data_IF_498308599277
#
_entry.id   IF_498308599277
#
_cell.length_a   1.000
_cell.length_b   1.000
_cell.length_c   1.000
_cell.angle_alpha   90.00
_cell.angle_beta   90.00
_cell.angle_gamma   90.00
#
_symmetry.space_group_name_H-M   'P 1'
#
loop_
_entity.id
_entity.type
_entity.pdbx_description
1 polymer ?
#
# COMPACT_ATOMS: atom_id res chain seq x y z
N UNK A 1 -5.16 -18.34 4.89
CA UNK A 1 -5.59 -18.93 4.11
C UNK A 1 -4.50 -18.20 2.91
N UNK A 2 -3.79 -19.65 2.70
CA UNK A 2 -3.00 -18.86 0.86
C UNK A 2 -4.01 -18.81 -0.19
N UNK A 3 -4.56 -17.50 -0.45
CA UNK A 3 -4.53 -17.08 -1.76
C UNK A 3 -3.76 -17.53 -2.81
N UNK A 4 -4.37 -18.28 -3.85
CA UNK A 4 -3.56 -18.45 -5.06
C UNK A 4 -2.44 -16.94 -5.58
N UNK A 5 -1.21 -17.50 -5.78
CA UNK A 5 -0.97 -16.19 -6.21
C UNK A 5 -0.25 -15.58 -7.61
N UNK A 6 -0.39 -14.63 -7.83
CA UNK A 6 -0.76 -13.91 -9.21
C UNK A 6 1.25 -13.75 -9.73
N UNK A 7 1.73 -13.71 -10.94
CA UNK A 7 3.25 -13.49 -11.60
C UNK A 7 3.09 -12.00 -10.79
N UNK A 8 4.80 -11.78 -10.45
CA UNK A 8 5.95 -10.82 -10.04
C UNK A 8 5.05 -9.86 -10.96
N UNK A 9 4.99 -8.67 -10.81
CA UNK A 9 5.35 -7.75 -11.51
C UNK A 9 6.21 -7.38 -11.99
N UNK A 10 6.93 -6.57 -13.12
CA UNK A 10 8.41 -5.89 -13.15
C UNK A 10 8.70 -5.00 -12.02
N UNK A 11 9.85 -4.83 -11.49
CA UNK A 11 10.35 -3.84 -10.66
C UNK A 11 10.73 -2.33 -11.22
N UNK A 12 9.62 -1.59 -11.06
CA UNK A 12 9.81 -0.16 -12.03
C UNK A 12 10.43 1.01 -11.16
N UNK A 13 11.42 1.41 -11.67
CA UNK A 13 11.83 2.97 -11.34
C UNK A 13 11.03 3.72 -11.23
N UNK A 14 10.72 4.44 -10.20
CA UNK A 14 9.41 5.39 -9.88
C UNK A 14 10.13 6.74 -10.75
N UNK A 15 11.36 7.30 -10.77
CA UNK A 15 11.77 8.13 -11.18
C UNK A 15 11.52 7.87 -12.95
N UNK A 16 11.70 6.75 -13.14
CA UNK A 16 11.79 6.98 -14.91
C UNK A 16 10.84 5.60 -15.19
N UNK A 17 9.90 6.25 -14.95
CA UNK A 17 8.98 4.42 -15.45
C UNK A 17 8.69 4.51 -16.87
N UNK A 18 8.23 3.39 -17.38
CA UNK A 18 7.86 2.74 -18.49
C UNK A 18 6.42 3.40 -19.03
N UNK A 19 6.34 3.82 -20.78
CA UNK A 19 5.14 4.65 -20.95
C UNK A 19 4.04 3.58 -20.36
N UNK A 20 2.97 4.30 -20.58
CA UNK A 20 1.46 3.77 -20.14
C UNK A 20 1.58 3.96 -18.31
N UNK A 21 2.45 4.18 -17.40
CA UNK A 21 2.61 4.47 -16.60
C UNK A 21 2.15 6.04 -15.91
N UNK A 22 0.96 6.35 -15.89
CA UNK A 22 0.65 7.16 -15.40
C UNK A 22 0.63 7.61 -14.24
N UNK A 23 1.77 8.76 -13.68
CA UNK A 23 1.73 8.83 -12.24
C UNK A 23 0.34 9.62 -11.94
N UNK A 24 -0.54 9.06 -10.95
CA UNK A 24 -1.88 10.01 -10.62
C UNK A 24 -1.47 10.99 -8.84
N UNK A 25 -0.49 10.75 -8.36
CA UNK A 25 -0.08 10.85 -6.93
C UNK A 25 1.79 10.73 -7.04
N UNK A 26 1.89 11.66 -6.10
CA UNK A 26 3.50 11.86 -5.56
C UNK A 26 3.63 12.47 -3.70
N UNK A 27 3.72 11.40 -3.19
CA UNK A 27 3.63 11.76 -1.52
C UNK A 27 4.91 11.80 -0.59
N UNK A 28 4.58 12.45 -0.03
CA UNK A 28 6.57 12.55 1.17
C UNK A 28 5.87 11.35 2.09
N UNK A 29 5.94 10.72 2.71
CA UNK A 29 5.82 9.91 4.43
C UNK A 29 6.19 10.91 5.48
N UNK A 30 6.02 11.63 6.17
CA UNK A 30 6.83 12.35 7.01
C UNK A 30 7.60 11.82 8.44
N UNK A 31 7.88 10.39 8.62
CA UNK A 31 7.86 9.67 9.54
C UNK A 31 9.20 9.38 8.54
N UNK A 32 9.19 9.12 7.60
CA UNK A 32 10.74 8.39 6.32
C UNK A 32 10.31 9.95 5.38
N UNK A 33 11.46 10.83 5.44
CA UNK A 33 11.36 12.05 4.71
C UNK A 33 12.68 11.82 3.06
N UNK A 34 13.12 10.48 3.30
CA UNK A 34 14.36 10.13 2.25
C UNK A 34 13.99 9.80 0.97
N UNK A 35 12.83 9.54 0.54
CA UNK A 35 12.51 9.76 -0.83
C UNK A 35 10.62 9.47 -1.02
N UNK A 36 10.43 10.35 -1.68
CA UNK A 36 8.68 10.21 -2.13
C UNK A 36 8.18 8.91 -2.47
N UNK A 37 6.50 8.39 -2.11
CA UNK A 37 6.15 7.53 -3.03
C UNK A 37 5.44 7.96 -3.79
N UNK A 38 5.77 7.16 -5.53
CA UNK A 38 4.71 7.25 -6.47
C UNK A 38 3.67 6.38 -6.72
N UNK A 39 2.67 7.09 -7.04
CA UNK A 39 1.70 6.52 -7.38
C UNK A 39 1.34 6.41 -8.91
N UNK A 40 0.86 5.40 -9.60
CA UNK A 40 1.03 5.30 -11.00
C UNK A 40 -0.44 4.18 -11.24
N UNK A 41 -1.38 4.75 -11.84
CA UNK A 41 -2.29 4.13 -12.71
C UNK A 41 -1.91 3.13 -14.38
N UNK A 42 -1.79 1.86 -14.43
CA UNK A 42 -1.41 1.19 -15.36
C UNK A 42 -2.20 0.04 -15.84
N UNK A 43 -3.15 0.48 -16.78
CA UNK A 43 -4.74 0.08 -16.69
C UNK A 43 -5.46 -0.42 -15.84
N UNK A 44 -5.65 -1.14 -15.37
CA UNK A 44 -6.39 -1.73 -14.65
C UNK A 44 -5.60 -1.63 -13.17
N UNK A 45 -4.13 -1.46 -12.80
CA UNK A 45 -3.55 -1.71 -11.77
C UNK A 45 -3.27 -0.23 -11.38
N UNK A 46 -3.22 0.08 -10.02
CA UNK A 46 -2.83 0.73 -9.02
C UNK A 46 -1.11 0.39 -8.55
N UNK A 47 -0.46 0.80 -9.04
CA UNK A 47 1.23 0.65 -8.87
C UNK A 47 2.04 1.99 -7.85
N UNK A 48 2.19 1.31 -6.48
CA UNK A 48 3.17 2.19 -5.71
C UNK A 48 4.02 1.78 -5.55
N UNK A 49 5.25 3.14 -5.79
CA UNK A 49 6.86 2.87 -6.00
C UNK A 49 7.82 3.86 -5.54
N UNK A 50 8.56 3.43 -4.30
CA UNK A 50 9.69 4.35 -3.74
C UNK A 50 11.14 3.74 -4.12
N UNK A 51 11.89 4.83 -4.98
CA UNK A 51 13.09 4.64 -4.57
C UNK A 51 14.05 5.35 -3.73
N UNK A 52 14.97 4.82 -2.85
CA UNK A 52 15.77 4.90 -1.73
C UNK A 52 17.48 4.38 -2.02
N UNK A 53 18.24 5.30 -0.90
CA UNK A 53 19.25 5.45 -1.54
C UNK A 53 19.76 4.69 -0.24
N UNK A 54 20.35 2.86 -0.43
CA UNK A 54 21.10 2.72 1.15
C UNK A 54 22.38 2.01 0.94
N UNK A 55 23.01 2.62 2.06
CA UNK A 55 24.24 2.49 2.18
C UNK A 55 24.18 1.34 3.67
N UNK A 56 24.62 0.37 3.52
CA UNK A 56 24.46 -0.21 4.97
C UNK A 56 25.71 0.06 5.95
N UNK A 57 27.02 0.67 5.48
CA UNK A 57 28.03 1.02 6.42
C UNK A 57 28.77 1.79 5.40
N UNK A 58 29.98 2.64 6.31
CA UNK A 58 30.73 3.51 6.08
C UNK A 58 31.73 2.94 4.66
N UNK A 59 32.14 1.92 4.65
CA UNK A 59 32.88 1.68 3.48
C UNK A 59 31.52 0.36 2.28
N UNK A 60 30.17 0.93 2.68
CA UNK A 60 29.84 0.60 1.54
C UNK A 60 29.38 1.93 0.49
N UNK A 61 29.63 1.44 -0.93
CA UNK A 61 29.15 2.46 -1.66
C UNK A 61 28.19 3.32 -2.28
N UNK A 62 27.16 2.19 -1.51
CA UNK A 62 25.83 2.17 -1.81
C UNK A 62 25.16 1.84 -2.92
N UNK A 63 23.80 1.94 -2.75
CA UNK A 63 23.16 1.84 -4.35
C UNK A 63 21.19 1.92 -3.65
N UNK A 64 20.90 2.38 -5.38
CA UNK A 64 19.18 2.16 -5.07
C UNK A 64 18.71 1.42 -5.02
N UNK A 65 17.90 1.75 -4.20
CA UNK A 65 16.58 0.00 -3.50
C UNK A 65 15.14 0.34 -4.25
N UNK A 66 14.50 -0.47 -4.71
CA UNK A 66 13.38 -0.17 -4.78
C UNK A 66 12.05 -0.37 -4.05
N UNK A 67 11.01 -0.18 -3.52
CA UNK A 67 10.26 -0.52 -2.92
C UNK A 67 9.14 -0.64 -4.06
N UNK A 68 8.19 -1.69 -4.29
CA UNK A 68 7.00 -1.45 -4.93
C UNK A 68 5.66 -2.19 -4.52
N UNK A 69 4.57 -2.05 -4.80
CA UNK A 69 3.28 -2.66 -4.33
C UNK A 69 2.35 -2.45 -5.26
N UNK A 70 1.42 -3.81 -5.31
CA UNK A 70 0.94 -3.82 -6.87
C UNK A 70 -0.52 -4.01 -6.49
N UNK A 71 -1.29 -3.36 -6.26
CA UNK A 71 -3.11 -3.66 -6.51
C UNK A 71 -4.11 -3.02 -7.32
N UNK A 72 -5.04 -3.96 -7.81
CA UNK A 72 -6.42 -3.36 -9.03
C UNK A 72 -6.64 -2.18 -8.21
N UNK A 73 -6.70 -1.54 -9.84
CA UNK A 73 -7.29 0.39 -9.33
C UNK A 73 -8.56 0.25 -8.26
N UNK A 74 -9.35 -0.27 -8.48
CA UNK A 74 -10.52 -0.36 -7.56
C UNK A 74 -10.43 -0.30 -6.03
N UNK A 75 -8.90 -1.06 -5.65
CA UNK A 75 -8.43 -0.94 -4.14
C UNK A 75 -8.54 0.11 -3.54
N UNK A 76 -8.13 1.74 -4.60
CA UNK A 76 -8.30 2.84 -4.16
C UNK A 76 -9.81 3.37 -3.22
N UNK A 77 -10.94 2.83 -3.98
CA UNK A 77 -12.16 3.38 -3.49
C UNK A 77 -12.23 2.35 -2.02
N UNK A 78 -12.64 0.78 -2.58
CA UNK A 78 -12.36 0.18 -1.16
C UNK A 78 -11.83 0.09 -0.18
N UNK A 79 -10.43 0.37 0.04
CA UNK A 79 -9.47 0.71 1.08
C UNK A 79 -9.92 1.93 1.81
N UNK A 80 -10.70 2.98 1.03
CA UNK A 80 -11.32 4.32 1.79
C UNK A 80 -12.87 3.61 2.62
N UNK A 81 -13.73 3.02 1.64
CA UNK A 81 -14.43 2.57 2.38
C UNK A 81 -14.07 1.54 3.48
N UNK A 82 -13.39 0.80 3.31
CA UNK A 82 -13.00 0.04 4.64
C UNK A 82 -12.61 0.40 6.26
N UNK A 83 -12.03 1.54 5.60
CA UNK A 83 -11.32 2.12 6.98
C UNK A 83 -12.20 2.78 7.66
N UNK A 84 -13.51 3.18 7.10
CA UNK A 84 -14.72 3.77 7.67
C UNK A 84 -15.24 2.33 8.84
N UNK A 85 -14.97 1.37 8.26
CA UNK A 85 -15.26 0.62 9.18
C UNK A 85 -14.71 0.16 10.44
N UNK A 86 -13.57 0.48 10.46
CA UNK A 86 -12.67 0.53 11.73
C UNK A 86 -13.13 1.45 13.03
N UNK A 87 -14.43 2.33 12.41
CA UNK A 87 -14.43 3.82 13.36
C UNK A 87 -16.21 3.22 13.90
N UNK A 88 -16.41 2.15 12.91
CA UNK A 88 -18.27 2.02 13.43
C UNK A 88 -18.27 1.24 14.83
N UNK A 89 -19.50 1.43 15.27
CA UNK A 89 -19.73 0.90 16.73
C UNK A 89 -19.54 -0.90 16.44
N UNK A 90 -19.64 -1.75 17.28
CA UNK A 90 -18.96 -2.40 17.61
C UNK A 90 -19.92 -3.82 17.08
N UNK A 91 -21.50 -3.50 17.17
CA UNK A 91 -22.77 -4.03 16.81
C UNK A 91 -23.38 -3.54 15.49
N UNK A 92 -22.66 -2.94 15.19
CA UNK A 92 -22.85 -1.90 13.72
C UNK A 92 -22.88 -3.36 12.48
N UNK A 93 -23.82 -3.51 11.60
CA UNK A 93 -23.51 -4.38 10.69
C UNK A 93 -21.98 -4.77 10.23
N UNK A 94 -21.60 -3.38 9.63
CA UNK A 94 -21.01 -3.21 8.60
C UNK A 94 -19.18 -2.81 9.12
N UNK A 95 -19.31 -3.16 10.90
CA UNK A 95 -18.11 -3.02 11.51
C UNK A 95 -17.17 -4.07 11.40
N UNK A 96 -15.71 -3.66 11.51
CA UNK A 96 -14.57 -4.38 12.04
C UNK A 96 -15.43 -5.57 13.13
N UNK A 97 -15.63 -6.82 12.81
CA UNK A 97 -15.83 -8.24 13.71
C UNK A 97 -15.22 -7.88 15.21
N UNK A 98 -15.74 -8.18 15.74
CA UNK A 98 -15.07 -7.91 17.61
C UNK A 98 -14.19 -9.27 17.58
N UNK A 99 -12.72 -8.20 17.98
CA UNK A 99 -11.72 -9.22 18.13
C UNK A 99 -10.48 -9.25 16.40
N UNK A 100 -11.46 -9.12 15.61
CA UNK A 100 -10.56 -8.78 14.75
C UNK A 100 -9.98 -6.94 14.34
N UNK A 101 -8.35 -7.80 13.51
CA UNK A 101 -8.10 -6.63 13.64
C UNK A 101 -7.76 -6.50 11.87
N UNK A 102 -7.67 -6.61 11.22
CA UNK A 102 -7.94 -6.98 10.23
C UNK A 102 -9.15 -7.56 8.80
N UNK A 103 -9.76 -6.76 8.04
CA UNK A 103 -10.71 -6.99 6.83
C UNK A 103 -10.17 -7.81 5.54
N UNK A 104 -10.20 -8.54 5.22
CA UNK A 104 -9.92 -9.48 4.23
C UNK A 104 -11.00 -9.46 2.62
N UNK A 105 -11.45 -8.99 1.51
CA UNK A 105 -12.31 -9.03 0.81
C UNK A 105 -11.57 -9.19 -0.51
N UNK A 106 -12.35 -9.69 -1.77
CA UNK A 106 -12.42 -9.80 -2.83
C UNK A 106 -12.39 -8.59 -3.80
N UNK A 107 -11.59 -7.67 -4.30
CA UNK A 107 -11.76 -6.85 -5.42
C UNK A 107 -10.67 -6.60 -6.19
N UNK A 108 -11.85 -6.41 -7.43
CA UNK A 108 -11.44 -6.64 -8.90
C UNK A 108 -10.69 -7.82 -8.95
N UNK A 109 -11.10 -9.37 -8.62
CA UNK A 109 -10.67 -10.44 -8.94
C UNK A 109 -9.07 -10.66 -7.87
N UNK A 110 -8.81 -9.83 -6.96
CA UNK A 110 -7.38 -10.07 -5.99
C UNK A 110 -8.07 -9.51 -4.42
N UNK A 111 -7.84 -10.59 -3.53
CA UNK A 111 -7.91 -10.61 -1.77
C UNK A 111 -7.11 -9.88 -1.54
N UNK A 112 -7.83 -8.48 -0.97
CA UNK A 112 -7.06 -7.66 -0.54
C UNK A 112 -6.86 -7.31 0.89
N UNK A 113 -6.33 -7.07 2.09
CA UNK A 113 -6.45 -6.70 3.60
C UNK A 113 -6.40 -5.31 3.92
N UNK A 114 -7.30 -5.17 5.01
CA UNK A 114 -7.02 -3.93 5.83
C UNK A 114 -6.27 -4.19 6.80
N UNK A 115 -5.51 -4.18 7.59
CA UNK A 115 -5.18 -4.44 8.76
C UNK A 115 -4.30 -3.24 9.83
N UNK A 116 -5.27 -2.96 10.75
CA UNK A 116 -4.72 -2.46 12.32
C UNK A 116 -3.32 -2.35 12.69
N UNK A 117 -2.38 -2.12 12.83
CA UNK A 117 -1.09 -2.29 13.41
C UNK A 117 -0.51 -1.26 14.53
N UNK A 118 0.04 -1.87 15.74
CA UNK A 118 0.61 -0.95 16.76
C UNK A 118 1.93 -0.43 16.28
N UNK A 119 2.35 -0.63 15.30
CA UNK A 119 3.44 -0.17 14.85
C UNK A 119 4.00 -0.28 13.26
N UNK A 120 2.85 0.30 12.56
CA UNK A 120 2.93 0.46 11.39
C UNK A 120 3.40 2.16 10.94
N UNK A 121 3.40 2.96 11.58
CA UNK A 121 3.55 3.90 11.04
C UNK A 121 5.34 4.18 11.51
N UNK A 122 5.58 4.07 12.66
CA UNK A 122 7.02 3.49 12.93
C UNK A 122 7.00 2.64 14.22
N UNK A 123 7.90 1.63 13.70
CA UNK A 123 8.67 0.76 15.00
C UNK A 123 9.19 1.46 16.05
N UNK A 124 10.34 2.79 15.82
CA UNK A 124 10.81 3.22 16.85
C UNK A 124 10.25 3.55 17.75
N UNK A 125 8.81 4.65 16.95
CA UNK A 125 8.24 5.63 18.17
C UNK A 125 6.76 4.88 18.58
N UNK A 126 6.71 3.41 17.91
CA UNK A 126 5.83 3.20 18.09
C UNK A 126 4.12 3.39 17.77
N UNK A 127 4.75 4.01 16.64
CA UNK A 127 3.41 4.76 15.91
C UNK A 127 2.47 4.00 15.43
N UNK A 128 0.85 3.69 16.11
CA UNK A 128 0.17 2.43 15.10
C UNK A 128 -0.14 3.18 13.40
N UNK A 129 -0.59 2.68 13.14
CA UNK A 129 -1.31 2.63 11.45
C UNK A 129 -2.47 1.46 10.80
N UNK A 130 -2.20 1.42 9.79
CA UNK A 130 -3.29 0.33 9.12
C UNK A 130 -2.01 -0.04 7.94
N UNK A 131 -2.44 -1.13 7.16
CA UNK A 131 -1.97 -1.26 5.82
C UNK A 131 -2.95 -1.77 4.77
N UNK A 132 -2.85 -1.43 3.58
CA UNK A 132 -3.25 -2.05 2.70
C UNK A 132 -2.44 -3.08 1.85
N UNK A 133 -3.34 -4.72 2.31
CA UNK A 133 -2.65 -5.67 1.77
C UNK A 133 -3.16 -6.38 0.38
N UNK A 134 -2.19 -6.53 -0.09
CA UNK A 134 -2.54 -8.00 -1.50
C UNK A 134 -1.69 -8.95 -1.14
N UNK A 135 -2.79 -9.97 -0.72
CA UNK A 135 -2.64 -11.28 -0.13
C UNK A 135 -2.05 -11.98 -1.07
N UNK A 136 -2.74 -12.02 -2.79
CA UNK A 136 -2.48 -12.41 -4.37
C UNK A 136 -0.75 -12.21 -3.88
N UNK A 137 -0.28 -11.13 -3.70
CA UNK A 137 1.21 -10.87 -4.12
C UNK A 137 2.06 -11.31 -3.41
N UNK A 138 3.18 -11.28 -3.80
CA UNK A 138 4.69 -11.75 -3.43
C UNK A 138 5.20 -10.18 -2.86
N UNK A 139 5.82 -10.11 -1.69
CA UNK A 139 6.30 -8.85 -1.79
C UNK A 139 8.00 -9.32 -2.35
N UNK A 140 8.15 -7.92 -3.03
CA UNK A 140 9.75 -8.06 -3.60
C UNK A 140 10.84 -7.91 -3.11
N UNK A 141 10.53 -8.35 -1.66
CA UNK A 141 11.89 -8.94 -0.72
C UNK A 141 11.95 -10.08 -0.43
N UNK A 142 11.07 -10.93 -0.60
CA UNK A 142 10.75 -12.39 -0.49
C UNK A 142 12.16 -13.48 -1.23
N UNK A 143 12.48 -13.92 -0.25
CA UNK A 143 13.49 -14.81 -0.87
C UNK A 143 13.37 -16.39 -1.17
N UNK A 144 11.52 -16.66 -1.09
CA UNK A 144 11.15 -17.91 -1.59
C UNK A 144 9.82 -18.05 -1.08
N UNK A 145 9.16 -19.40 -1.52
CA UNK A 145 7.86 -19.96 -1.37
C UNK A 145 7.41 -19.85 0.47
N UNK A 146 8.95 -20.28 0.98
CA UNK A 146 8.18 -20.29 2.43
C UNK A 146 8.52 -19.10 3.31
N UNK A 147 9.07 -17.95 3.03
CA UNK A 147 9.32 -16.45 3.38
C UNK A 147 8.22 -15.65 2.82
N UNK A 148 6.91 -16.46 2.65
CA UNK A 148 5.73 -15.80 1.53
C UNK A 148 5.15 -14.43 2.43
N UNK A 149 6.03 -13.58 2.34
CA UNK A 149 4.93 -12.05 2.77
C UNK A 149 4.28 -11.65 1.54
N UNK A 150 2.80 -11.67 1.81
CA UNK A 150 2.02 -10.50 1.25
C UNK A 150 2.65 -9.27 0.98
N UNK A 151 1.93 -8.36 -0.32
CA UNK A 151 2.20 -6.95 -0.26
C UNK A 151 1.84 -6.49 1.44
N UNK A 152 2.59 -5.61 1.91
CA UNK A 152 1.74 -5.01 2.94
C UNK A 152 2.24 -3.30 2.71
N UNK A 153 1.88 -2.68 2.01
CA UNK A 153 1.64 -0.94 2.62
C UNK A 153 1.00 -0.20 3.50
N UNK A 154 2.11 -0.35 4.47
CA UNK A 154 2.28 0.04 6.23
C UNK A 154 2.16 1.87 6.01
N UNK A 155 0.95 2.65 6.60
CA UNK A 155 0.83 3.66 6.62
C UNK A 155 0.34 3.95 8.27
N UNK A 156 1.46 4.99 8.96
CA UNK A 156 1.07 5.55 9.84
C UNK A 156 -0.04 6.11 10.25
N UNK A 157 -1.09 6.20 11.40
CA UNK A 157 -2.06 7.17 11.48
C UNK A 157 -1.78 8.53 11.30
N UNK A 158 -0.79 9.51 11.66
CA UNK A 158 -0.65 10.47 11.43
C UNK A 158 -0.56 10.59 9.32
N UNK A 159 0.06 9.94 9.07
CA UNK A 159 0.26 10.29 7.61
C UNK A 159 -1.20 10.01 6.88
N UNK A 160 -1.71 8.94 7.30
CA UNK A 160 -3.10 8.68 6.89
C UNK A 160 -4.37 9.64 7.07
N UNK A 161 -3.95 10.42 8.33
CA UNK A 161 -5.64 11.01 8.63
C UNK A 161 -5.38 12.33 8.64
N UNK A 162 -3.76 12.61 8.73
CA UNK A 162 -3.71 14.30 9.30
C UNK A 162 -2.84 14.64 8.57
N UNK A 163 -2.25 13.66 7.66
CA UNK A 163 -0.70 14.29 6.55
C UNK A 163 -1.72 13.89 5.07
N UNK A 164 -2.54 13.67 4.77
CA UNK A 164 -3.57 13.56 3.68
C UNK A 164 -3.61 12.52 3.14
N UNK A 165 -2.68 11.55 3.64
CA UNK A 165 -2.62 10.23 2.25
C UNK A 165 -4.45 9.16 1.94
N UNK A 166 -4.99 9.47 3.11
CA UNK A 166 -5.92 9.19 2.40
C UNK A 166 -7.39 10.24 1.74
N UNK A 167 -7.04 11.25 1.77
CA UNK A 167 -7.54 12.54 0.90
C UNK A 167 -6.90 11.91 -0.96
N UNK A 168 -5.35 11.32 -0.86
CA UNK A 168 -4.98 11.00 -1.82
C UNK A 168 -5.68 9.66 -2.37
N UNK A 169 -6.04 8.57 -1.67
CA UNK A 169 -6.62 7.58 -2.31
C UNK A 169 -8.37 7.65 -2.75
N UNK A 170 -9.17 9.25 -1.83
CA UNK A 170 -10.06 9.63 -2.15
C UNK A 170 -10.00 9.97 -3.61
N UNK A 171 -8.96 11.42 -3.49
CA UNK A 171 -9.11 11.82 -5.09
C UNK A 171 -8.53 10.36 -6.10
N UNK A 172 -8.07 9.49 -6.22
CA UNK A 172 -7.60 8.27 -7.04
C UNK A 172 -8.30 7.88 -7.60
N UNK A 173 -10.04 7.32 -6.43
CA UNK A 173 -10.74 6.64 -6.38
C UNK A 173 -11.74 7.34 -7.28
N UNK A 174 -12.32 8.62 -7.11
CA UNK A 174 -13.00 9.58 -7.64
C UNK A 174 -12.41 9.73 -9.15
N UNK A 175 -11.09 10.19 -9.29
CA UNK A 175 -11.02 10.53 -10.90
C UNK A 175 -10.87 9.04 -11.69
N UNK A 176 -10.64 7.92 -11.21
CA UNK A 176 -10.62 6.61 -11.35
C UNK A 176 -12.33 6.52 -12.03
N UNK A 177 -13.57 6.43 -11.33
CA UNK A 177 -14.60 6.26 -11.50
C UNK A 177 -15.05 7.61 -12.25
N UNK A 178 -14.61 8.63 -12.59
CA UNK A 178 -14.66 9.46 -13.79
C UNK A 178 -14.34 8.94 -15.26
N UNK A 179 -13.20 8.08 -15.22
CA UNK A 179 -12.61 7.50 -16.62
C UNK A 179 -11.93 8.59 -16.54
N UNK A 180 -10.95 8.98 -15.89
CA UNK A 180 -9.71 9.43 -15.95
C UNK A 180 -8.43 8.80 -16.69
N UNK A 181 -8.19 7.51 -16.27
CA UNK A 181 -7.65 6.85 -16.54
C UNK A 181 -8.20 5.45 -15.60
#
# INVERSE_FOLDING_TARGET
MAYPKLPEWPIVDPENPPEGYYRVAKVMNPEDDTAPWHFFAVGRHLILGQKVWVQLGDDDPGEFATAQYEFPIGAARWFVETLKRFFLEPDHPNAVPRGAITIEEEVDGEMLGVTRGAQYGSMLKGIAGYSLDNLNRFEHTSFGPDDNWCQMFKMGDPWLFEQGLLDVFKDIAERHERGEF
#
